data_IF_129680725268
#
_entry.id   IF_129680725268
#
_cell.length_a   1.000
_cell.length_b   1.000
_cell.length_c   1.000
_cell.angle_alpha   90.00
_cell.angle_beta   90.00
_cell.angle_gamma   90.00
#
_symmetry.space_group_name_H-M   'P 1'
#
loop_
_entity.id
_entity.type
_entity.pdbx_description
1 polymer ?
#
# COMPACT_ATOMS: atom_id res chain seq x y z
N UNK A 1 -5.77 23.69 6.52
CA UNK A 1 -6.05 22.68 7.57
C UNK A 1 -5.50 21.24 6.60
N UNK A 2 -4.95 20.84 6.75
CA UNK A 2 -4.20 20.15 5.45
C UNK A 2 -5.11 18.35 5.54
N UNK A 3 -5.95 18.35 4.65
CA UNK A 3 -6.68 17.09 4.97
C UNK A 3 -5.99 15.83 5.22
N UNK A 4 -5.30 15.10 6.24
CA UNK A 4 -4.67 13.72 5.96
C UNK A 4 -5.49 12.84 4.86
N UNK A 5 -4.89 12.49 3.81
CA UNK A 5 -5.86 12.07 3.01
C UNK A 5 -5.66 10.80 3.17
N UNK A 6 -6.55 9.98 3.43
CA UNK A 6 -6.61 7.77 4.04
C UNK A 6 -7.09 7.65 2.67
N UNK A 7 -5.52 6.29 2.10
CA UNK A 7 -5.70 6.00 0.69
C UNK A 7 -5.86 4.42 1.57
N UNK A 8 -6.84 3.70 0.93
CA UNK A 8 -7.01 2.35 1.01
C UNK A 8 -5.68 1.39 0.00
N UNK A 9 -5.05 0.39 0.69
CA UNK A 9 -3.90 -0.03 0.31
C UNK A 9 -4.21 -1.57 0.16
N UNK A 10 -4.54 -2.42 -0.87
CA UNK A 10 -4.36 -3.85 -0.24
C UNK A 10 -3.05 -4.14 -0.50
N UNK A 11 -2.13 -4.81 1.10
CA UNK A 11 -1.40 -5.63 0.96
C UNK A 11 -1.57 -7.11 1.38
N UNK A 12 -0.36 -7.56 0.90
CA UNK A 12 -0.33 -9.37 1.48
C UNK A 12 -0.03 -9.42 2.17
N UNK A 13 0.17 -9.99 3.55
CA UNK A 13 0.52 -10.53 4.70
C UNK A 13 0.77 -12.20 4.87
N UNK A 14 1.86 -12.82 4.92
CA UNK A 14 1.77 -14.06 5.70
C UNK A 14 0.84 -14.10 6.87
N UNK A 15 -0.21 -15.20 7.04
CA UNK A 15 -0.93 -15.77 8.06
C UNK A 15 -0.12 -15.14 9.33
N UNK A 16 0.39 -15.86 9.43
CA UNK A 16 1.10 -15.98 11.49
C UNK A 16 1.29 -14.05 11.56
N UNK A 17 2.07 -13.69 10.55
CA UNK A 17 2.23 -11.94 10.99
C UNK A 17 0.95 -11.25 10.74
N UNK A 18 -0.07 -11.37 9.93
CA UNK A 18 -1.01 -10.92 9.70
C UNK A 18 -1.96 -11.54 11.43
N UNK A 19 -1.85 -12.58 11.58
CA UNK A 19 -2.41 -12.74 13.24
C UNK A 19 -2.04 -12.44 14.54
N UNK A 20 -0.90 -11.81 14.26
CA UNK A 20 0.41 -11.13 15.02
C UNK A 20 0.25 -9.41 15.12
N UNK A 21 -0.49 -9.27 14.05
CA UNK A 21 -0.90 -7.28 14.24
C UNK A 21 -2.35 -7.68 14.74
N UNK A 22 -2.96 -8.39 14.06
CA UNK A 22 -4.36 -8.56 14.87
C UNK A 22 -4.44 -8.54 16.26
N UNK A 23 -3.78 -9.23 16.83
CA UNK A 23 -3.53 -10.02 18.45
C UNK A 23 -3.05 -8.65 18.83
N UNK A 24 -1.62 -7.87 18.08
CA UNK A 24 -1.25 -6.23 18.77
C UNK A 24 -2.16 -5.18 18.62
N UNK A 25 -3.27 -5.16 17.51
CA UNK A 25 -4.13 -4.14 17.42
C UNK A 25 -5.36 -4.44 18.35
N UNK A 26 -5.86 -5.49 19.00
CA UNK A 26 -6.70 -5.98 20.06
C UNK A 26 -5.98 -5.05 21.37
N UNK A 27 -5.37 -5.90 21.71
CA UNK A 27 -4.15 -5.53 22.92
C UNK A 27 -4.35 -4.01 23.00
N UNK A 28 -4.02 -3.03 21.66
CA UNK A 28 -4.15 -1.61 22.16
C UNK A 28 -5.50 -0.69 22.09
N UNK A 29 -6.22 -1.42 21.55
CA UNK A 29 -7.73 -1.27 21.37
C UNK A 29 -7.35 0.15 19.82
N UNK A 30 -6.65 -0.38 18.69
CA UNK A 30 -6.46 0.17 17.60
C UNK A 30 -6.58 -0.73 16.26
N UNK A 31 -6.77 0.12 15.16
CA UNK A 31 -7.14 -0.50 14.15
C UNK A 31 -5.18 -1.19 13.86
N UNK A 32 -5.79 -2.17 12.35
CA UNK A 32 -4.41 -2.52 11.67
C UNK A 32 -3.92 -1.46 11.25
N UNK A 33 -4.31 -0.98 10.46
CA UNK A 33 -3.51 0.52 9.76
C UNK A 33 -2.76 0.75 10.53
N UNK A 34 -3.26 1.63 12.10
CA UNK A 34 -2.22 2.14 12.85
C UNK A 34 -0.88 1.51 13.47
N UNK A 35 -1.50 0.41 13.78
CA UNK A 35 -0.49 -0.68 14.13
C UNK A 35 0.96 -0.59 12.79
N UNK A 36 0.56 -1.07 11.36
CA UNK A 36 1.64 -0.69 10.31
C UNK A 36 1.67 0.27 9.85
N UNK A 37 1.15 1.59 10.59
CA UNK A 37 1.73 3.14 10.49
C UNK A 37 2.71 2.74 11.53
N UNK A 38 2.25 2.70 12.50
CA UNK A 38 3.36 2.43 13.90
C UNK A 38 5.11 1.21 13.76
N UNK A 39 4.59 0.65 12.89
CA UNK A 39 5.79 -0.37 12.76
C UNK A 39 6.49 0.43 11.56
N UNK A 40 6.00 0.90 10.42
CA UNK A 40 6.65 1.46 10.01
C UNK A 40 7.62 3.51 10.32
N UNK A 41 7.15 4.13 11.49
CA UNK A 41 7.35 4.62 11.45
C UNK A 41 8.72 4.65 12.50
N UNK A 42 8.35 3.85 13.43
CA UNK A 42 10.10 2.54 13.87
C UNK A 42 11.03 2.17 12.82
N UNK A 43 10.43 1.46 12.00
CA UNK A 43 11.57 0.67 11.09
C UNK A 43 12.45 1.72 10.22
N UNK A 44 11.87 2.87 9.72
CA UNK A 44 11.71 3.70 8.31
C UNK A 44 13.49 3.99 8.82
N UNK A 45 13.89 4.17 9.66
CA UNK A 45 15.05 4.55 9.93
C UNK A 45 16.61 3.74 9.20
N UNK A 46 16.06 2.17 9.66
CA UNK A 46 17.24 1.16 8.96
C UNK A 46 16.69 0.82 7.79
N UNK A 47 15.42 1.02 7.74
CA UNK A 47 15.09 0.66 5.89
C UNK A 47 15.67 1.50 5.18
N UNK A 48 16.15 2.45 5.51
CA UNK A 48 17.00 3.72 4.47
C UNK A 48 18.27 3.39 5.06
N UNK A 49 18.70 2.81 5.43
CA UNK A 49 20.32 2.56 5.70
C UNK A 49 20.82 1.04 5.12
N UNK A 50 19.39 0.37 4.76
CA UNK A 50 19.66 -0.67 3.36
C UNK A 50 20.15 -0.23 2.48
N UNK A 51 21.03 -0.77 1.32
CA UNK A 51 21.14 -0.35 0.15
C UNK A 51 20.08 -0.95 -0.67
N UNK A 52 19.85 -0.09 -1.55
CA UNK A 52 19.17 -0.49 -2.73
C UNK A 52 19.44 -1.69 -2.96
N UNK A 53 18.71 -2.72 -3.29
CA UNK A 53 18.91 -3.80 -4.19
C UNK A 53 19.59 -3.86 -5.81
N UNK A 54 19.21 -2.45 -5.96
CA UNK A 54 20.40 -2.76 -7.41
C UNK A 54 21.46 -2.02 -7.65
N UNK A 55 22.01 -1.29 -6.38
CA UNK A 55 23.18 -0.92 -6.43
C UNK A 55 24.21 -1.83 -6.36
N UNK A 56 23.89 -3.23 -6.08
CA UNK A 56 24.46 -4.39 -5.98
C UNK A 56 24.79 -5.24 -7.28
N UNK A 57 23.89 -4.98 -8.26
CA UNK A 57 23.88 -5.16 -9.70
C UNK A 57 24.54 -4.64 -10.49
N UNK A 58 24.77 -3.15 -10.76
CA UNK A 58 24.10 -2.14 -11.32
C UNK A 58 26.11 -1.99 -11.47
N UNK A 59 27.10 -2.37 -12.51
CA UNK A 59 28.27 -1.71 -12.63
C UNK A 59 27.84 -0.53 -13.23
N UNK A 60 28.72 0.44 -12.22
CA UNK A 60 28.07 1.95 -12.90
C UNK A 60 27.87 2.79 -14.15
N UNK A 61 26.15 2.63 -14.67
CA UNK A 61 25.98 3.75 -15.62
C UNK A 61 25.11 4.51 -15.32
N UNK A 62 25.30 5.62 -15.21
CA UNK A 62 24.17 6.84 -14.83
C UNK A 62 22.83 7.07 -16.08
N UNK A 63 22.12 6.61 -15.30
CA UNK A 63 21.34 6.71 -16.14
C UNK A 63 20.46 8.18 -16.11
N UNK A 64 20.47 8.91 -17.27
CA UNK A 64 19.70 10.34 -17.46
C UNK A 64 18.29 10.20 -17.03
N UNK A 65 18.19 11.23 -16.18
CA UNK A 65 16.55 10.80 -15.30
C UNK A 65 15.66 12.29 -16.95
N UNK A 66 15.22 11.36 -16.90
CA UNK A 66 14.01 11.73 -18.57
C UNK A 66 12.73 12.10 -17.45
N UNK A 67 12.29 13.16 -17.39
CA UNK A 67 10.93 13.17 -16.43
C UNK A 67 9.77 12.44 -17.34
N UNK A 68 9.17 11.27 -17.04
CA UNK A 68 7.65 10.79 -17.56
C UNK A 68 6.46 11.74 -17.80
N UNK A 69 6.05 11.77 -18.58
CA UNK A 69 4.92 12.40 -18.52
C UNK A 69 3.87 11.40 -18.00
N UNK A 70 3.06 12.45 -17.01
CA UNK A 70 2.27 11.86 -15.85
C UNK A 70 0.45 11.64 -17.08
N UNK A 71 0.05 10.50 -16.76
CA UNK A 71 -1.11 9.86 -17.51
C UNK A 71 -2.68 10.16 -16.72
N UNK A 72 -3.13 11.81 -17.35
CA UNK A 72 -4.43 12.15 -16.65
C UNK A 72 -5.60 11.31 -17.22
N UNK A 73 -5.99 11.44 -15.78
CA UNK A 73 -7.26 9.82 -15.67
C UNK A 73 -8.24 10.09 -16.87
N UNK A 74 -8.54 9.07 -16.81
CA UNK A 74 -9.72 8.05 -17.51
C UNK A 74 -10.66 7.58 -16.68
N UNK A 75 -11.81 7.91 -16.63
CA UNK A 75 -13.21 7.20 -16.02
C UNK A 75 -13.16 5.63 -16.40
N UNK A 76 -13.77 4.71 -15.28
CA UNK A 76 -14.26 3.77 -15.63
C UNK A 76 -15.60 3.87 -15.26
N UNK A 77 -16.39 3.52 -16.20
CA UNK A 77 -17.78 3.41 -16.18
C UNK A 77 -18.10 2.15 -15.53
N UNK A 78 -19.24 2.05 -14.98
CA UNK A 78 -20.12 1.31 -14.12
C UNK A 78 -21.03 -0.20 -14.47
N UNK A 79 -20.61 -1.04 -14.76
CA UNK A 79 -21.46 -2.78 -15.29
C UNK A 79 -23.08 -2.21 -14.55
N UNK A 80 -23.79 -3.02 -14.99
CA UNK A 80 -25.58 -2.87 -15.03
C UNK A 80 -25.53 -4.30 -14.21
N UNK A 81 -26.40 -4.12 -12.93
CA UNK A 81 -26.72 -5.26 -12.82
C UNK A 81 -27.57 -6.31 -13.21
N UNK A 82 -28.05 -7.26 -12.77
CA UNK A 82 -28.80 -8.25 -13.43
C UNK A 82 -30.17 -8.15 -13.07
N UNK A 83 -31.31 -7.88 -14.22
CA UNK A 83 -32.65 -8.35 -14.18
C UNK A 83 -32.94 -9.45 -13.38
N UNK A 84 -33.96 -9.68 -12.46
CA UNK A 84 -34.81 -11.02 -11.94
C UNK A 84 -36.18 -10.68 -12.88
N UNK A 85 -36.35 -12.66 -13.65
CA UNK A 85 -37.01 -12.76 -13.77
C UNK A 85 -38.71 -12.59 -13.02
N UNK A 86 -40.13 -12.31 -14.30
CA UNK A 86 -40.97 -12.88 -13.10
C UNK A 86 -41.62 -14.00 -13.66
N UNK A 87 -42.24 -14.80 -12.62
CA UNK A 87 -43.06 -15.88 -12.41
C UNK A 87 -44.88 -15.80 -12.72
N UNK A 88 -45.42 -16.24 -13.10
CA UNK A 88 -46.54 -15.96 -13.58
C UNK A 88 -47.80 -15.70 -12.76
#
# INVERSE_FOLDING_TARGET
>A
MSSTDHRKQSLYFPEDMLEEIQREATRQDRSLSWIVQQAWKVARGDIRKMPSVNDVLSPVTPKPVTPAPVPVAAAAPVAPAVDGEPKP
#
